data_IF_412406723498
#
_entry.id   IF_412406723498
#
_cell.length_a   1.000
_cell.length_b   1.000
_cell.length_c   1.000
_cell.angle_alpha   90.00
_cell.angle_beta   90.00
_cell.angle_gamma   90.00
#
_symmetry.space_group_name_H-M   'P 1'
#
loop_
_entity.id
_entity.type
_entity.pdbx_description
1 polymer ?
#
# COMPACT_ATOMS: atom_id res chain seq x y z
N UNK A 1 12.55 -6.64 -4.57
CA UNK A 1 12.17 -5.36 -4.54
C UNK A 1 11.66 -4.84 -2.97
N UNK A 2 10.24 -5.39 -2.95
CA UNK A 2 9.27 -4.57 -1.37
C UNK A 2 10.29 -5.00 -0.27
N UNK A 3 10.57 -6.84 -0.68
CA UNK A 3 11.88 -6.86 1.19
C UNK A 3 12.95 -5.90 0.77
N UNK A 4 13.63 -5.41 -0.28
CA UNK A 4 14.63 -4.74 -0.28
C UNK A 4 14.17 -3.79 0.49
N UNK A 5 13.50 -2.91 0.70
CA UNK A 5 13.20 -1.62 1.01
C UNK A 5 12.73 -2.01 2.61
N UNK A 6 12.24 -3.21 2.66
CA UNK A 6 11.70 -3.02 4.26
C UNK A 6 12.98 -3.24 4.88
N UNK A 7 14.30 -4.07 3.91
CA UNK A 7 15.56 -4.50 4.68
C UNK A 7 16.55 -3.15 4.82
N UNK A 8 16.42 -2.34 4.02
CA UNK A 8 17.51 -1.39 3.86
C UNK A 8 17.45 -0.69 5.62
N UNK A 9 18.00 -0.03 6.02
CA UNK A 9 18.12 1.66 7.15
C UNK A 9 18.20 2.46 6.79
N UNK A 10 16.86 2.55 6.80
CA UNK A 10 16.04 4.38 6.43
C UNK A 10 15.01 4.43 7.41
N UNK A 11 14.37 5.24 7.53
CA UNK A 11 13.49 5.88 8.92
C UNK A 11 12.04 5.42 7.96
N UNK A 12 11.40 5.12 9.38
CA UNK A 12 9.83 3.91 8.85
C UNK A 12 8.97 5.04 8.10
N UNK A 13 9.32 6.39 8.04
CA UNK A 13 8.40 7.13 6.76
C UNK A 13 8.82 6.90 5.82
N UNK A 14 10.32 6.82 5.62
CA UNK A 14 10.66 6.52 4.06
C UNK A 14 10.83 5.36 3.58
N UNK A 15 10.76 4.79 4.33
CA UNK A 15 10.08 3.34 3.65
C UNK A 15 8.48 3.30 3.26
N UNK A 16 7.93 3.34 4.03
CA UNK A 16 6.44 3.85 3.35
C UNK A 16 6.32 4.58 1.86
N UNK A 17 7.07 5.70 2.19
CA UNK A 17 6.69 6.56 0.50
C UNK A 17 7.78 6.17 -0.58
N UNK A 18 8.84 5.11 0.24
CA UNK A 18 9.26 4.08 -1.07
C UNK A 18 8.70 2.93 -1.62
N UNK A 19 7.71 1.94 -0.65
CA UNK A 19 6.71 1.05 -1.08
C UNK A 19 6.02 1.86 -1.66
N UNK A 20 5.16 3.30 -1.72
CA UNK A 20 3.74 3.56 -2.18
C UNK A 20 4.53 4.20 -3.46
N UNK A 21 6.21 3.92 -3.91
CA UNK A 21 6.45 4.88 -4.91
C UNK A 21 6.43 3.54 -5.89
N UNK A 22 6.60 2.32 -5.24
CA UNK A 22 7.18 0.78 -6.37
C UNK A 22 5.10 -0.04 -6.61
N UNK A 23 4.43 0.33 -5.80
CA UNK A 23 3.19 -0.17 -5.14
C UNK A 23 2.63 -0.15 -6.65
N UNK A 24 2.47 0.84 -7.47
CA UNK A 24 1.95 0.32 -8.95
C UNK A 24 2.34 -0.68 -9.80
N UNK A 25 3.47 -0.74 -9.76
CA UNK A 25 4.27 -2.15 -10.16
C UNK A 25 3.21 -2.78 -10.38
N UNK A 26 2.53 -3.30 -9.28
CA UNK A 26 1.73 -4.82 -9.03
C UNK A 26 0.71 -4.48 -10.11
N UNK A 27 0.61 -3.79 -10.52
CA UNK A 27 -1.22 -3.61 -11.36
C UNK A 27 -0.25 -3.83 -13.14
N UNK A 28 -1.34 -4.63 -13.85
CA UNK A 28 -1.35 -4.24 -14.96
C UNK A 28 -0.24 -3.18 -16.49
N UNK A 29 -0.93 -2.15 -15.64
CA UNK A 29 -0.99 -0.85 -16.21
C UNK A 29 0.18 0.39 -15.26
N UNK A 30 1.20 0.09 -14.78
CA UNK A 30 1.79 0.49 -13.82
C UNK A 30 1.70 2.36 -13.86
N UNK A 31 1.99 2.73 -15.25
CA UNK A 31 2.62 4.32 -15.19
C UNK A 31 0.92 4.72 -15.75
N UNK A 32 0.03 4.27 -15.43
CA UNK A 32 -1.53 4.86 -15.47
C UNK A 32 -2.03 4.69 -14.13
N UNK A 33 -1.52 4.24 -13.20
CA UNK A 33 -1.58 4.04 -11.78
C UNK A 33 -1.05 4.88 -10.60
N UNK A 34 -1.60 4.70 -9.57
CA UNK A 34 -1.17 5.69 -8.36
C UNK A 34 -1.17 4.76 -7.04
N UNK A 35 -0.40 5.29 -6.23
CA UNK A 35 -1.07 4.47 -4.68
C UNK A 35 -0.65 5.33 -3.34
N UNK A 36 -1.43 4.79 -2.52
CA UNK A 36 -1.84 5.52 -1.37
C UNK A 36 -1.70 4.22 -0.45
N UNK A 37 -0.21 4.85 0.79
CA UNK A 37 -0.93 3.70 1.58
C UNK A 37 -1.36 4.90 2.95
N UNK A 38 -2.66 4.13 3.58
CA UNK A 38 -2.77 4.78 5.07
C UNK A 38 -2.60 3.83 6.15
N UNK A 39 -2.20 4.74 7.04
CA UNK A 39 -1.82 4.04 8.15
C UNK A 39 -1.56 5.04 9.69
N UNK A 40 -3.26 4.78 10.42
CA UNK A 40 -3.73 5.60 11.16
C UNK A 40 -4.12 6.88 10.75
N UNK A 41 -3.44 8.32 11.30
CA UNK A 41 -3.53 9.19 10.66
C UNK A 41 -2.32 9.50 9.57
N UNK A 42 -1.46 8.68 9.42
CA UNK A 42 -0.47 8.87 8.51
C UNK A 42 -1.34 8.51 7.05
N UNK A 43 -0.44 9.24 6.14
CA UNK A 43 -0.73 9.03 4.12
C UNK A 43 0.53 9.77 3.39
N UNK A 44 1.09 8.39 3.04
CA UNK A 44 1.97 8.18 2.01
C UNK A 44 1.85 7.56 0.76
N UNK A 45 1.76 8.46 -0.45
CA UNK A 45 1.63 8.49 -1.80
C UNK A 45 2.03 8.58 -2.81
N UNK A 46 2.35 7.62 -3.62
CA UNK A 46 3.22 7.31 -4.78
C UNK A 46 3.66 8.89 -5.44
N UNK A 47 5.00 8.89 -5.99
CA UNK A 47 4.95 10.33 -7.02
C UNK A 47 3.77 10.24 -8.24
N UNK A 48 3.15 11.62 -8.14
CA UNK A 48 2.39 12.36 -9.48
C UNK A 48 0.89 11.53 -8.85
N UNK A 49 0.86 11.48 -7.37
CA UNK A 49 -0.52 10.78 -7.13
C UNK A 49 -1.85 11.36 -7.11
N UNK A 50 -2.81 11.44 -8.01
CA UNK A 50 -3.99 11.53 -8.17
C UNK A 50 -4.82 10.34 -8.22
N UNK A 51 -6.34 11.03 -7.74
CA UNK A 51 -7.27 9.84 -7.06
C UNK A 51 -7.95 9.93 -9.05
N UNK A 52 -7.40 8.30 -9.13
CA UNK A 52 -8.42 8.00 -10.13
C UNK A 52 -9.75 7.29 -10.31
N UNK A 53 -10.54 7.18 -11.73
CA UNK A 53 -11.75 7.13 -11.52
C UNK A 53 -12.38 5.21 -10.67
N UNK A 54 -10.73 4.63 -11.14
CA UNK A 54 -11.54 3.30 -10.43
C UNK A 54 -10.16 3.11 -9.66
N UNK A 55 -10.47 2.20 -8.14
CA UNK A 55 -9.75 2.30 -7.09
C UNK A 55 -9.76 0.71 -6.56
N UNK A 56 -9.03 -0.17 -5.84
CA UNK A 56 -8.86 -1.39 -5.13
C UNK A 56 -8.36 -0.55 -4.10
N UNK A 57 -8.51 -1.46 -2.94
CA UNK A 57 -8.48 -0.99 -1.89
C UNK A 57 -7.76 -2.23 -1.24
N UNK A 58 -6.75 -3.11 -0.22
CA UNK A 58 -6.63 -3.73 0.44
C UNK A 58 -7.65 -3.95 1.40
N UNK A 59 -7.89 -5.39 1.92
CA UNK A 59 -8.74 -5.79 2.76
C UNK A 59 -7.95 -4.88 4.19
N UNK A 60 -8.69 -4.70 5.19
CA UNK A 60 -8.34 -3.85 6.24
C UNK A 60 -7.65 -4.73 7.15
N UNK A 61 -6.48 -4.24 7.53
CA UNK A 61 -5.70 -5.16 8.57
C UNK A 61 -6.05 -3.88 9.94
N UNK A 62 -6.94 -4.56 11.22
CA UNK A 62 -6.61 -3.83 12.04
C UNK A 62 -5.38 -4.16 13.07
N UNK A 63 -4.74 -3.23 13.62
CA UNK A 63 -3.40 -3.88 13.97
C UNK A 63 -2.81 -3.78 15.96
N UNK A 64 -4.86 -3.10 16.02
CA UNK A 64 -4.54 -3.49 17.60
C UNK A 64 -6.42 -3.17 18.21
N UNK A 65 -6.85 -3.39 19.22
CA UNK A 65 -8.00 -3.12 19.88
C UNK A 65 -8.20 -1.88 19.70
N UNK A 66 -7.27 -0.87 19.62
CA UNK A 66 -7.43 0.60 19.24
C UNK A 66 -7.24 0.99 17.56
N UNK A 67 -8.34 1.29 16.92
CA UNK A 67 -8.44 1.79 15.33
C UNK A 67 -7.37 2.40 15.15
N UNK A 68 -6.53 3.24 16.01
CA UNK A 68 -5.41 4.22 15.23
C UNK A 68 -4.35 3.72 14.58
N UNK A 69 -4.41 2.24 14.67
CA UNK A 69 -2.87 1.61 13.66
C UNK A 69 -3.55 0.82 12.41
N UNK A 70 -4.70 0.89 12.14
CA UNK A 70 -5.38 0.57 10.70
C UNK A 70 -4.42 0.83 9.72
N UNK A 71 -4.45 -0.50 8.88
CA UNK A 71 -3.44 -0.56 7.89
C UNK A 71 -4.56 -0.15 6.36
N UNK A 72 -4.44 0.62 5.38
CA UNK A 72 -5.08 0.33 4.13
C UNK A 72 -3.59 0.85 3.05
N UNK A 73 -3.92 -0.52 2.35
CA UNK A 73 -3.43 0.12 0.91
C UNK A 73 -4.31 0.51 -0.03
N UNK A 74 -3.77 1.42 -1.29
CA UNK A 74 -5.40 1.89 -1.76
C UNK A 74 -4.30 2.04 -3.70
N UNK A 75 -4.85 1.44 -4.56
CA UNK A 75 -4.33 1.65 -5.85
C UNK A 75 -5.27 2.60 -6.84
N UNK A 76 -4.74 3.23 -7.36
CA UNK A 76 -6.08 3.65 -8.41
C UNK A 76 -5.41 4.15 -9.91
N UNK A 77 -6.41 3.59 -10.89
CA UNK A 77 -6.19 3.94 -12.69
C UNK A 77 -6.38 5.37 -12.76
N UNK A 78 -5.86 6.25 -13.19
CA UNK A 78 -6.45 7.63 -13.33
C UNK A 78 -7.00 7.87 -14.83
N UNK A 79 -6.27 6.79 -16.11
CA UNK A 79 -6.83 7.18 -17.71
C UNK A 79 -7.45 5.99 -18.25
N UNK A 80 -7.34 4.85 -17.41
CA UNK A 80 -7.76 3.42 -17.95
C UNK A 80 -9.15 3.43 -18.79
N UNK A 81 -8.81 3.39 -20.13
CA UNK A 81 -10.41 3.08 -21.12
C UNK A 81 -10.37 1.63 -21.46
N UNK A 82 -11.60 1.13 -20.53
CA UNK A 82 -11.71 -0.21 -20.45
C UNK A 82 -12.91 0.17 -21.93
N UNK A 83 -12.64 -1.77 -22.29
CA UNK A 83 -14.14 -1.90 -23.67
C UNK A 83 -15.08 -1.88 -22.75
N UNK A 84 -16.18 -1.89 -23.05
CA UNK A 84 -17.55 -2.44 -22.33
C UNK A 84 -17.64 -3.77 -21.53
N UNK A 85 -17.51 -3.62 -20.29
CA UNK A 85 -17.88 -5.19 -19.70
C UNK A 85 -16.83 -5.48 -18.95
N UNK A 86 -15.11 -4.94 -19.07
CA UNK A 86 -14.39 -5.29 -18.43
C UNK A 86 -14.17 -4.50 -16.91
N UNK A 87 -13.77 -5.68 -16.16
CA UNK A 87 -13.19 -4.95 -14.38
C UNK A 87 -11.96 -4.41 -14.75
N UNK A 88 -11.46 -3.21 -13.98
CA UNK A 88 -10.68 -2.36 -14.05
C UNK A 88 -9.10 -2.88 -13.44
N UNK A 89 -9.73 -3.73 -12.24
CA UNK A 89 -8.75 -5.01 -11.64
C UNK A 89 -9.25 -6.31 -12.02
N UNK A 90 -8.17 -7.08 -12.00
CA UNK A 90 -8.31 -8.42 -11.87
C UNK A 90 -8.27 -9.30 -9.89
N UNK A 91 -8.32 -10.21 -9.92
CA UNK A 91 -8.88 -11.22 -8.98
C UNK A 91 -7.25 -11.53 -8.35
N UNK A 92 -6.56 -11.18 -9.15
CA UNK A 92 -4.77 -11.42 -9.43
C UNK A 92 -4.19 -10.56 -8.52
N UNK A 93 -3.84 -9.19 -9.31
CA UNK A 93 -3.89 -8.01 -8.54
C UNK A 93 -4.74 -7.67 -7.54
N UNK A 94 -5.94 -8.00 -7.09
CA UNK A 94 -6.52 -7.95 -5.93
C UNK A 94 -5.52 -8.66 -4.83
N UNK A 95 -5.32 -10.15 -5.03
CA UNK A 95 -4.46 -10.90 -4.38
C UNK A 95 -3.43 -10.51 -3.98
N UNK A 96 -2.85 -9.95 -4.51
CA UNK A 96 -1.29 -9.19 -4.75
C UNK A 96 -1.19 -8.12 -3.88
N UNK A 97 -2.21 -7.08 -3.85
CA UNK A 97 -2.24 -6.26 -3.20
C UNK A 97 -2.70 -6.48 -1.67
N UNK A 98 -3.57 -7.69 -1.26
CA UNK A 98 -3.77 -8.21 0.25
C UNK A 98 -3.15 -8.90 0.39
N UNK A 99 -2.11 -9.39 -0.22
CA UNK A 99 -0.64 -9.90 0.11
C UNK A 99 0.36 -9.18 0.68
N UNK A 100 0.71 -8.25 -0.10
CA UNK A 100 1.85 -6.92 0.14
C UNK A 100 1.42 -6.26 1.93
N UNK A 101 -0.08 -5.91 1.68
CA UNK A 101 -0.64 -5.46 2.85
C UNK A 101 -0.22 -6.53 3.80
N UNK A 102 -0.57 -7.42 3.80
CA UNK A 102 -0.11 -8.63 5.28
C UNK A 102 1.16 -8.49 5.62
N UNK A 103 1.95 -8.43 4.10
CA UNK A 103 3.46 -8.20 4.64
C UNK A 103 3.92 -7.06 5.33
N UNK A 104 3.33 -5.82 5.04
CA UNK A 104 3.71 -4.64 5.64
C UNK A 104 3.24 -4.82 7.09
N UNK A 105 1.98 -5.28 6.96
CA UNK A 105 0.90 -5.33 8.60
C UNK A 105 2.01 -6.02 9.60
N UNK A 106 3.17 -7.27 9.33
CA UNK A 106 3.59 -7.74 9.58
C UNK A 106 5.27 -6.79 9.98
N UNK A 107 5.12 -5.96 9.42
CA UNK A 107 6.43 -5.43 9.33
C UNK A 107 6.29 -4.37 10.34
N UNK A 108 5.48 -3.80 10.32
CA UNK A 108 4.54 -2.55 11.72
C UNK A 108 4.72 -2.70 12.78
N UNK A 109 4.00 -3.93 13.03
CA UNK A 109 4.03 -4.95 14.43
C UNK A 109 5.48 -4.78 14.83
N UNK A 110 6.36 -5.71 13.93
CA UNK A 110 7.94 -5.34 15.02
C UNK A 110 8.46 -4.28 14.94
N UNK A 111 7.77 -3.22 14.02
CA UNK A 111 8.56 -1.65 14.24
C UNK A 111 7.92 -1.49 15.39
N UNK A 112 6.51 -1.38 15.34
CA UNK A 112 6.05 -0.70 17.14
C UNK A 112 6.34 -1.24 18.16
N UNK A 113 7.02 -2.60 18.23
CA UNK A 113 7.22 -3.59 18.99
C UNK A 113 8.34 -3.05 19.84
N UNK A 114 9.81 -3.18 18.64
CA UNK A 114 10.86 -2.15 18.81
C UNK A 114 10.98 -0.78 19.35
N UNK A 115 10.27 0.09 19.32
CA UNK A 115 10.06 1.14 19.72
C UNK A 115 9.29 1.14 20.81
N UNK A 116 8.27 -0.13 21.60
CA UNK A 116 7.83 0.32 22.99
C UNK A 116 8.94 -0.61 23.51
N UNK A 117 9.80 -1.60 23.23
CA UNK A 117 10.74 -1.99 24.18
C UNK A 117 12.19 -0.93 24.56
N UNK A 118 12.18 -0.13 24.15
CA UNK A 118 13.11 1.11 24.17
C UNK A 118 12.71 1.77 25.25
N UNK A 119 11.60 2.23 25.87
CA UNK A 119 11.14 3.04 27.10
C UNK A 119 10.80 2.16 28.12
#
# INVERSE_FOLDING_TARGET
MFYEILAEDMSFDQKMEEIAKVLPQILRYPEKASARILFGPYSYKSPVFKQGKYQISSSNIPKNEEKSHALWLELFYKDLSLKNNYEPFTSDEKQKLDFIAKILSVFIDKEIEAKKVRY
#
